data_IF_336660499957
#
_entry.id   IF_336660499957
#
_cell.length_a   1.000
_cell.length_b   1.000
_cell.length_c   1.000
_cell.angle_alpha   90.00
_cell.angle_beta   90.00
_cell.angle_gamma   90.00
#
_symmetry.space_group_name_H-M   'P 1'
#
loop_
_entity.id
_entity.type
_entity.pdbx_description
1 polymer ?
#
# COMPACT_ATOMS: atom_id res chain seq x y z
N UNK A 1 8.51 -13.34 5.71
CA UNK A 1 6.98 -11.93 5.35
C UNK A 1 7.83 -10.85 5.94
N UNK A 2 7.87 -9.84 5.47
CA UNK A 2 8.38 -8.81 6.30
C UNK A 2 6.71 -8.05 6.35
N UNK A 3 6.10 -7.58 7.22
CA UNK A 3 4.96 -7.02 7.81
C UNK A 3 4.93 -5.35 7.04
N UNK A 4 3.73 -4.97 6.60
CA UNK A 4 3.72 -3.46 6.53
C UNK A 4 3.83 -2.80 7.64
N UNK A 5 4.43 -1.57 7.76
CA UNK A 5 4.66 -0.78 8.43
C UNK A 5 4.42 0.86 8.19
N UNK A 6 4.03 1.58 9.08
CA UNK A 6 4.74 2.87 8.80
C UNK A 6 5.91 3.46 8.66
N UNK A 7 6.48 4.20 7.91
CA UNK A 7 7.79 4.07 7.10
C UNK A 7 8.50 3.90 6.24
N UNK A 8 7.58 2.54 5.85
CA UNK A 8 8.27 1.79 4.71
C UNK A 8 8.57 2.64 3.47
N UNK A 9 9.55 1.75 2.76
CA UNK A 9 9.65 2.89 1.46
C UNK A 9 9.26 1.33 0.71
N UNK A 10 8.59 0.97 -0.42
CA UNK A 10 8.09 0.17 -0.95
C UNK A 10 7.81 0.18 -2.13
N UNK A 11 8.15 -0.84 -2.93
CA UNK A 11 7.60 -0.61 -4.74
C UNK A 11 6.79 -1.55 -5.55
N UNK A 12 6.02 -1.09 -6.20
CA UNK A 12 4.93 -1.66 -6.71
C UNK A 12 5.70 -3.15 -7.51
N UNK A 13 5.65 -3.70 -7.74
CA UNK A 13 5.92 -5.04 -8.77
C UNK A 13 5.19 -4.60 -10.42
N UNK A 14 5.96 -4.74 -11.28
CA UNK A 14 5.54 -4.65 -12.84
C UNK A 14 4.00 -5.23 -13.25
N UNK A 15 3.96 -6.57 -12.48
CA UNK A 15 2.84 -6.97 -12.70
C UNK A 15 1.38 -6.07 -11.86
N UNK A 16 2.06 -5.50 -11.32
CA UNK A 16 0.74 -4.81 -10.61
C UNK A 16 0.45 -3.90 -10.95
N UNK A 17 1.17 -2.95 -11.89
CA UNK A 17 0.99 -1.58 -12.16
C UNK A 17 0.16 -1.78 -13.61
N UNK A 18 -0.56 -0.86 -13.82
CA UNK A 18 -1.06 -0.86 -15.19
C UNK A 18 -0.39 -0.42 -16.19
N UNK A 19 -0.56 -1.17 -17.44
CA UNK A 19 0.13 -0.69 -18.99
C UNK A 19 1.65 -1.09 -18.83
N UNK A 20 2.05 -1.90 -17.98
CA UNK A 20 3.38 -2.12 -18.12
C UNK A 20 4.56 -0.86 -17.63
N UNK A 21 4.00 0.48 -17.27
CA UNK A 21 4.93 1.34 -16.49
C UNK A 21 5.71 0.89 -15.64
N UNK A 22 7.24 2.03 -15.14
CA UNK A 22 8.13 1.59 -14.54
C UNK A 22 7.36 1.30 -13.19
N UNK A 23 7.28 0.38 -12.23
CA UNK A 23 6.88 0.17 -11.01
C UNK A 23 7.00 1.58 -10.03
N UNK A 24 5.84 2.22 -9.28
CA UNK A 24 6.10 3.26 -8.86
C UNK A 24 6.78 2.75 -7.71
N UNK A 25 7.38 3.73 -7.06
CA UNK A 25 7.88 4.00 -5.24
C UNK A 25 6.73 4.48 -4.56
N UNK A 26 6.40 4.14 -3.63
CA UNK A 26 5.55 4.64 -2.36
C UNK A 26 6.19 4.36 -0.69
N UNK A 27 5.88 5.54 -0.56
CA UNK A 27 5.80 5.80 0.77
C UNK A 27 4.49 4.99 2.13
N UNK A 28 4.67 4.50 2.83
CA UNK A 28 3.93 3.76 3.68
C UNK A 28 3.56 4.13 4.94
N UNK A 29 2.26 5.44 5.22
CA UNK A 29 2.22 6.74 5.54
C UNK A 29 1.24 6.31 7.29
N UNK A 30 0.18 5.44 7.24
CA UNK A 30 -0.04 5.25 8.52
C UNK A 30 -1.42 3.88 8.26
N UNK A 31 -1.51 3.31 9.34
CA UNK A 31 -3.20 1.82 9.39
C UNK A 31 -4.00 2.91 9.09
N UNK A 32 -5.28 2.70 8.26
CA UNK A 32 -6.83 2.82 8.64
C UNK A 32 -7.32 1.49 8.06
N UNK A 33 -8.51 1.57 8.93
CA UNK A 33 -9.22 0.58 8.51
C UNK A 33 -10.55 1.18 7.97
N UNK A 34 -10.78 0.73 6.61
CA UNK A 34 -11.66 1.30 5.98
C UNK A 34 -13.15 0.92 6.09
N UNK A 35 -14.05 1.64 6.80
CA UNK A 35 -15.40 1.08 7.00
C UNK A 35 -16.25 0.49 6.03
N UNK A 36 -16.83 -0.84 6.09
CA UNK A 36 -17.92 -0.78 5.12
C UNK A 36 -19.30 -0.28 5.10
N UNK A 37 -20.03 0.65 4.51
CA UNK A 37 -21.15 0.69 4.57
C UNK A 37 -22.45 -0.60 4.73
N UNK A 38 -23.47 0.07 5.59
CA UNK A 38 -24.02 -1.15 6.61
C UNK A 38 -23.54 -2.11 7.20
N UNK A 39 -22.41 -2.00 7.29
CA UNK A 39 -22.12 -3.39 8.37
C UNK A 39 -21.01 -2.90 9.05
N UNK A 40 -20.86 -3.70 10.49
CA UNK A 40 -19.53 -3.87 11.21
C UNK A 40 -18.27 -4.01 11.06
N UNK A 41 -18.13 -4.69 9.95
CA UNK A 41 -17.09 -4.96 9.02
C UNK A 41 -15.71 -3.46 8.74
N UNK A 42 -14.52 -4.32 9.03
CA UNK A 42 -13.92 -2.62 7.77
C UNK A 42 -12.36 -3.63 6.79
N UNK A 43 -12.47 -3.36 6.42
CA UNK A 43 -11.28 -3.54 5.52
C UNK A 43 -9.88 -2.96 5.96
N UNK A 44 -8.75 -3.90 6.24
CA UNK A 44 -7.50 -3.25 6.99
C UNK A 44 -6.41 -2.84 5.73
N UNK A 45 -6.09 -1.53 5.53
CA UNK A 45 -5.47 -0.85 4.61
C UNK A 45 -4.90 0.09 5.28
N UNK A 46 -3.60 0.60 4.61
CA UNK A 46 -2.78 1.75 4.56
C UNK A 46 -2.74 2.73 3.76
N UNK A 47 -3.06 4.13 4.68
CA UNK A 47 -2.53 5.30 3.60
C UNK A 47 -1.13 5.62 3.19
N UNK A 48 -0.72 5.62 1.89
CA UNK A 48 0.43 5.49 1.01
C UNK A 48 0.43 7.14 0.38
N UNK A 49 1.79 7.21 0.51
CA UNK A 49 2.26 8.57 -0.41
C UNK A 49 3.11 8.13 -1.86
N UNK A 50 1.99 8.37 -3.25
CA UNK A 50 2.53 7.76 -4.31
C UNK A 50 2.43 9.15 -5.31
N UNK A 51 3.46 9.43 -5.66
CA UNK A 51 3.49 10.76 -7.05
C UNK A 51 3.00 11.94 -5.93
N UNK A 52 3.86 12.22 -5.09
CA UNK A 52 2.80 13.27 -4.25
C UNK A 52 1.33 13.23 -3.61
N UNK A 53 0.86 12.64 -4.19
CA UNK A 53 -0.55 12.33 -3.31
C UNK A 53 -0.50 11.54 -2.63
N UNK A 54 -1.90 11.22 -1.78
CA UNK A 54 -2.11 10.30 -0.53
C UNK A 54 -2.94 9.19 -1.09
N UNK A 55 -3.22 8.41 -0.79
CA UNK A 55 -4.02 7.14 -1.35
C UNK A 55 -4.38 5.99 -0.31
N UNK A 56 -5.58 5.52 -0.37
CA UNK A 56 -5.33 4.35 0.38
C UNK A 56 -5.61 3.01 -0.13
N UNK A 57 -4.86 2.24 0.15
CA UNK A 57 -4.70 0.67 -0.48
C UNK A 57 -4.83 -0.39 0.47
N UNK A 58 -5.45 -1.59 -0.05
CA UNK A 58 -5.75 -2.94 0.98
C UNK A 58 -4.53 -3.34 1.22
N UNK A 59 -3.94 -3.79 3.01
CA UNK A 59 -2.97 -4.46 3.17
C UNK A 59 -2.54 -5.43 2.08
N UNK A 60 -3.63 -6.16 1.99
CA UNK A 60 -3.15 -7.59 1.09
C UNK A 60 -2.36 -7.11 -0.12
N UNK A 61 -2.95 -6.01 -0.78
CA UNK A 61 -2.27 -5.52 -2.18
C UNK A 61 -0.93 -5.26 -1.64
N UNK A 62 -0.69 -4.42 -0.71
CA UNK A 62 0.85 -4.13 -0.22
C UNK A 62 1.85 -5.02 -0.35
N UNK A 63 0.85 -6.00 0.63
CA UNK A 63 1.79 -7.49 0.93
C UNK A 63 2.28 -8.05 -0.32
N UNK A 64 1.22 -8.63 -1.45
CA UNK A 64 1.38 -9.35 -2.08
C UNK A 64 2.16 -8.36 -3.60
N UNK A 65 1.83 -7.59 -4.09
CA UNK A 65 2.48 -6.65 -4.70
C UNK A 65 3.19 -5.71 -4.78
N UNK A 66 3.51 -6.02 -3.76
CA UNK A 66 5.28 -4.75 -3.79
C UNK A 66 6.21 -5.40 -3.25
N UNK A 67 7.53 -4.87 -3.08
CA UNK A 67 8.82 -5.32 -2.48
C UNK A 67 8.88 -4.05 -1.76
N UNK A 68 9.60 -4.23 -0.20
CA UNK A 68 9.81 -3.59 0.62
C UNK A 68 11.45 -3.18 -0.09
N UNK A 69 11.85 -1.87 -0.07
CA UNK A 69 12.98 -1.34 -0.74
C UNK A 69 13.94 -0.81 0.84
N UNK A 70 13.04 0.21 1.65
CA UNK A 70 13.66 0.57 2.58
C UNK A 70 13.02 0.38 3.84
N UNK A 71 13.09 0.32 4.82
CA UNK A 71 12.29 0.22 6.14
C UNK A 71 13.58 1.42 7.35
N UNK A 72 12.55 2.54 7.48
CA UNK A 72 12.98 3.32 7.86
C UNK A 72 12.21 3.46 9.57
#
# INVERSE_FOLDING_TARGET
MVLVKAGQLRQWRANATPHGEESPVFLVLERYALPLPGSDWADDGWYILIDGRQQWVYEGDIEDDSDLIEDM
#
